data_IF_947762932803
#
_entry.id   IF_947762932803
#
_cell.length_a   1.000
_cell.length_b   1.000
_cell.length_c   1.000
_cell.angle_alpha   90.00
_cell.angle_beta   90.00
_cell.angle_gamma   90.00
#
_symmetry.space_group_name_H-M   'P 1'
#
loop_
_entity.id
_entity.type
_entity.pdbx_description
1 polymer ?
#
# COMPACT_ATOMS: atom_id res chain seq x y z
N UNK A 1 -2.41 19.49 -27.66
CA UNK A 1 -2.33 18.11 -26.71
C UNK A 1 -2.15 18.75 -25.09
N UNK A 2 -3.19 18.32 -24.77
CA UNK A 2 -3.56 19.43 -22.85
C UNK A 2 -3.03 17.80 -22.47
N UNK A 3 -1.60 18.33 -21.47
CA UNK A 3 -0.70 17.69 -20.57
C UNK A 3 -2.17 16.91 -19.66
N UNK A 4 -1.83 15.51 -19.81
CA UNK A 4 -2.93 14.68 -19.08
C UNK A 4 -2.17 14.87 -17.31
N UNK A 5 -3.09 14.94 -16.65
CA UNK A 5 -3.12 15.37 -15.14
C UNK A 5 -3.28 14.51 -14.22
N UNK A 6 -2.06 14.07 -13.57
CA UNK A 6 -2.60 12.13 -12.88
C UNK A 6 -2.89 12.79 -11.62
N UNK A 7 -3.63 12.48 -10.59
CA UNK A 7 -4.08 12.50 -9.51
C UNK A 7 -3.77 11.07 -8.62
N UNK A 8 -3.32 11.82 -7.42
CA UNK A 8 -2.26 10.43 -7.07
C UNK A 8 -2.52 10.29 -5.76
N UNK A 9 -3.14 8.97 -4.75
CA UNK A 9 -3.52 9.48 -3.71
C UNK A 9 -2.46 8.47 -2.82
N UNK A 10 -1.82 8.90 -2.17
CA UNK A 10 -0.97 8.33 -0.94
C UNK A 10 -1.42 7.55 -0.19
N UNK A 11 -1.56 6.67 0.48
CA UNK A 11 -1.75 5.90 2.19
C UNK A 11 -0.89 5.27 2.37
N UNK A 12 -0.52 6.08 3.78
CA UNK A 12 0.79 5.60 4.60
C UNK A 12 0.64 5.29 6.03
N UNK A 13 -0.66 5.03 6.28
CA UNK A 13 -1.76 4.26 7.74
C UNK A 13 -1.46 5.57 8.77
N UNK A 14 -1.20 5.76 10.23
CA UNK A 14 -1.69 6.35 11.10
C UNK A 14 -0.19 6.37 11.47
N UNK A 15 0.85 5.65 11.56
CA UNK A 15 1.98 5.52 12.43
C UNK A 15 3.24 6.28 10.96
N UNK A 16 4.06 7.06 12.04
CA UNK A 16 5.30 8.12 11.07
C UNK A 16 5.73 7.21 10.35
N UNK A 17 5.94 8.18 8.84
CA UNK A 17 6.63 6.81 8.04
C UNK A 17 7.96 8.18 7.60
N UNK A 18 8.34 8.56 8.29
CA UNK A 18 9.86 9.70 8.18
C UNK A 18 10.05 9.39 6.27
N UNK A 19 11.01 7.93 6.45
CA UNK A 19 11.46 7.94 4.82
C UNK A 19 10.90 8.59 3.53
N UNK A 20 9.35 7.68 3.54
CA UNK A 20 8.44 8.21 2.20
C UNK A 20 8.20 9.99 2.26
N UNK A 21 7.68 9.99 3.75
CA UNK A 21 7.10 11.49 3.87
C UNK A 21 8.49 12.91 3.83
N UNK A 22 9.59 12.57 4.17
CA UNK A 22 10.87 13.20 3.44
C UNK A 22 11.24 13.72 2.11
N UNK A 23 10.95 12.23 1.82
CA UNK A 23 11.30 12.11 0.49
C UNK A 23 10.11 13.26 -0.50
N UNK A 24 8.92 13.05 0.03
CA UNK A 24 8.11 14.42 -0.68
C UNK A 24 8.51 15.65 -0.45
N UNK A 25 9.08 15.88 1.06
CA UNK A 25 8.95 16.83 1.07
C UNK A 25 10.56 17.63 0.30
N UNK A 26 11.39 16.64 0.37
CA UNK A 26 12.64 17.09 -0.54
C UNK A 26 12.35 17.32 -1.66
N UNK A 27 12.31 16.30 -2.45
CA UNK A 27 12.21 16.25 -4.15
C UNK A 27 10.88 17.06 -4.74
N UNK A 28 11.58 18.04 -6.08
CA UNK A 28 10.72 18.34 -6.52
C UNK A 28 8.84 17.65 -7.18
N UNK A 29 8.30 17.77 -7.37
CA UNK A 29 7.10 16.73 -7.67
C UNK A 29 7.04 17.25 -8.77
N UNK A 30 6.91 16.31 -10.14
CA UNK A 30 6.67 15.91 -11.40
C UNK A 30 5.86 17.08 -11.32
N UNK A 31 6.17 17.78 -12.72
CA UNK A 31 4.68 18.44 -13.48
C UNK A 31 3.28 17.43 -13.88
N UNK A 32 2.32 18.07 -13.69
CA UNK A 32 0.87 17.42 -14.22
C UNK A 32 0.57 16.36 -13.23
N UNK A 33 1.33 16.39 -12.14
CA UNK A 33 0.86 15.53 -10.60
C UNK A 33 -0.21 16.32 -9.35
N UNK A 34 -0.92 15.71 -9.07
CA UNK A 34 -1.06 16.18 -7.36
C UNK A 34 -1.41 14.86 -6.68
N UNK A 35 -0.68 15.27 -5.61
CA UNK A 35 -0.51 14.26 -4.59
C UNK A 35 -1.84 14.65 -3.35
N UNK A 36 -2.71 13.97 -2.83
CA UNK A 36 -3.42 13.79 -1.68
C UNK A 36 -2.58 12.40 -0.82
N UNK A 37 -1.93 13.07 0.46
CA UNK A 37 -1.93 11.92 1.62
C UNK A 37 -2.56 11.68 3.11
N UNK A 38 -2.99 10.47 2.97
CA UNK A 38 -3.44 10.10 3.94
C UNK A 38 -2.07 9.56 4.79
N UNK A 39 -1.44 10.15 5.84
CA UNK A 39 -0.42 10.16 6.47
C UNK A 39 -0.65 9.77 8.47
N UNK A 40 0.48 10.45 8.71
CA UNK A 40 0.42 10.13 10.46
C UNK A 40 0.31 11.53 10.92
N UNK A 41 -0.42 11.68 12.31
CA UNK A 41 -0.62 12.75 12.94
C UNK A 41 1.17 13.07 13.84
N UNK A 42 2.27 13.25 12.60
CA UNK A 42 3.54 14.36 12.97
C UNK A 42 3.48 15.02 12.48
N UNK A 43 4.40 16.24 13.07
CA UNK A 43 5.12 17.33 12.84
C UNK A 43 5.33 17.34 11.16
N UNK A 44 5.80 16.32 10.20
CA UNK A 44 6.73 16.06 9.02
C UNK A 44 5.58 16.25 8.17
N UNK A 45 4.70 14.77 8.70
CA UNK A 45 3.72 14.66 7.88
C UNK A 45 2.74 15.83 7.47
N UNK A 46 2.61 16.73 8.78
CA UNK A 46 1.28 17.96 8.45
C UNK A 46 1.70 18.40 7.44
N UNK A 47 3.01 18.64 6.89
CA UNK A 47 3.41 19.64 6.08
C UNK A 47 3.32 19.15 4.72
N UNK A 48 2.79 17.92 4.38
CA UNK A 48 2.29 17.57 3.13
C UNK A 48 0.73 17.57 2.89
N UNK A 49 0.07 17.74 1.46
CA UNK A 49 -1.05 18.19 1.11
C UNK A 49 -1.66 16.59 1.96
N UNK A 50 -2.56 16.65 2.76
CA UNK A 50 -3.03 14.94 3.22
C UNK A 50 -4.37 15.93 4.15
N UNK A 51 -4.43 14.29 5.36
CA UNK A 51 -4.98 14.33 6.01
C UNK A 51 -4.38 13.14 7.11
N UNK A 52 -4.45 13.35 8.07
CA UNK A 52 -3.91 12.04 9.26
C UNK A 52 -4.86 11.21 9.67
N UNK A 53 -6.65 11.43 9.62
CA UNK A 53 -7.95 10.27 9.28
C UNK A 53 -8.15 10.87 8.39
N UNK A 54 -8.81 9.69 7.74
CA UNK A 54 -9.87 9.90 6.88
C UNK A 54 -11.34 8.74 7.21
N UNK A 55 -12.33 8.82 7.34
CA UNK A 55 -13.53 8.09 7.36
C UNK A 55 -13.38 6.74 6.18
N UNK A 56 -14.05 5.69 6.85
CA UNK A 56 -13.94 4.94 5.64
C UNK A 56 -15.24 5.44 4.23
N UNK A 57 -15.86 6.32 4.26
CA UNK A 57 -16.20 7.14 3.04
C UNK A 57 -15.21 7.78 2.46
N UNK A 58 -14.73 8.74 2.99
CA UNK A 58 -13.89 9.74 2.41
C UNK A 58 -12.37 8.87 1.95
N UNK A 59 -11.95 7.96 2.47
CA UNK A 59 -11.12 7.14 1.90
C UNK A 59 -11.39 6.43 0.64
N UNK A 60 -12.75 5.79 0.60
CA UNK A 60 -13.20 5.31 -0.95
C UNK A 60 -13.63 6.23 -1.63
N UNK A 61 -13.58 7.18 -1.23
CA UNK A 61 -13.64 8.81 -2.64
C UNK A 61 -12.14 9.06 -2.58
N UNK A 62 -11.38 9.03 -2.05
CA UNK A 62 -9.95 9.46 -2.62
C UNK A 62 -9.52 8.32 -3.38
N UNK A 63 -10.09 6.86 -3.04
CA UNK A 63 -9.20 6.05 -3.99
C UNK A 63 -10.13 5.78 -5.21
N UNK A 64 -11.40 6.62 -5.29
CA UNK A 64 -12.41 6.67 -6.77
C UNK A 64 -11.76 7.43 -7.33
N UNK A 65 -10.94 8.70 -6.89
CA UNK A 65 -10.48 10.07 -7.42
C UNK A 65 -9.23 10.16 -8.18
N UNK A 66 -8.49 9.27 -7.26
CA UNK A 66 -7.43 9.21 -7.83
C UNK A 66 -7.25 7.99 -9.16
N UNK A 67 -6.05 8.14 -9.88
CA UNK A 67 -5.86 7.56 -11.02
C UNK A 67 -4.65 6.79 -11.07
N UNK A 68 -3.70 7.04 -9.52
CA UNK A 68 -3.26 5.78 -9.04
C UNK A 68 -2.80 6.26 -7.69
N UNK A 69 -2.37 4.88 -7.16
CA UNK A 69 -2.38 4.93 -6.21
C UNK A 69 -0.68 4.60 -5.46
N UNK A 70 -0.51 5.41 -4.05
CA UNK A 70 0.73 4.67 -3.36
C UNK A 70 0.46 4.25 -1.81
N UNK A 71 0.82 3.25 -1.71
CA UNK A 71 0.30 2.47 -0.41
C UNK A 71 1.17 2.07 0.40
N UNK A 72 2.20 2.46 1.90
CA UNK A 72 2.65 1.83 2.53
C UNK A 72 2.25 0.28 2.66
N UNK A 73 2.72 -1.15 2.72
CA UNK A 73 2.30 -2.23 2.32
C UNK A 73 1.22 -2.92 3.86
N UNK A 74 0.73 -1.73 4.48
CA UNK A 74 -0.27 -2.51 5.26
C UNK A 74 -1.52 -3.11 4.52
N UNK A 75 -2.28 -4.62 4.68
CA UNK A 75 -2.57 -5.42 3.78
C UNK A 75 -4.41 -5.02 3.97
N UNK A 76 -5.04 -4.31 4.42
CA UNK A 76 -6.19 -3.19 4.73
C UNK A 76 -6.22 -2.22 3.37
N UNK A 77 -5.28 -1.62 2.93
CA UNK A 77 -5.52 -0.56 2.37
C UNK A 77 -4.98 -0.52 0.78
N UNK A 78 -4.28 -2.33 1.16
CA UNK A 78 -3.50 -3.39 -0.10
C UNK A 78 -5.06 -3.05 -0.92
N UNK A 79 -5.67 -3.95 -0.14
CA UNK A 79 -7.00 -4.58 -0.30
C UNK A 79 -8.14 -3.92 -0.88
N UNK A 80 -8.56 -2.62 -0.31
CA UNK A 80 -8.94 -1.85 -0.80
C UNK A 80 -8.93 -1.22 -2.11
N UNK A 81 -7.70 -0.96 -2.12
CA UNK A 81 -7.18 -0.07 -3.57
C UNK A 81 -7.41 -1.31 -4.91
N UNK A 82 -6.89 -2.50 -4.61
CA UNK A 82 -6.90 -3.46 -5.81
C UNK A 82 -8.88 -3.53 -6.23
N UNK A 83 -9.29 -3.79 -4.82
CA UNK A 83 -10.87 -3.44 -5.13
C UNK A 83 -11.80 -2.77 -5.57
N UNK A 84 -11.16 -1.32 -5.34
CA UNK A 84 -11.54 -0.24 -6.15
C UNK A 84 -10.45 -0.10 -7.79
N UNK A 85 -10.11 -0.91 -8.34
CA UNK A 85 -9.46 -1.24 -9.53
C UNK A 85 -8.16 -0.91 -9.90
N UNK A 86 -7.42 -0.80 -8.86
CA UNK A 86 -6.27 0.27 -8.76
C UNK A 86 -4.88 -0.78 -9.08
N UNK A 87 -4.20 -0.86 -9.71
CA UNK A 87 -2.45 -1.80 -9.61
C UNK A 87 -1.92 -0.62 -8.51
N UNK A 88 -2.04 -1.13 -7.49
CA UNK A 88 -1.04 0.13 -6.50
C UNK A 88 0.72 -0.02 -6.32
N UNK A 89 0.83 0.79 -6.80
CA UNK A 89 2.53 0.92 -6.09
C UNK A 89 2.75 0.93 -4.55
N UNK A 90 3.23 -0.13 -4.31
CA UNK A 90 3.68 -0.50 -2.65
C UNK A 90 4.93 -0.11 -2.80
N UNK A 91 4.86 0.74 -1.65
CA UNK A 91 6.45 1.51 -0.95
C UNK A 91 6.19 0.73 0.75
N UNK A 92 6.89 -0.74 0.64
CA UNK A 92 6.98 -1.27 2.14
C UNK A 92 7.73 -0.69 3.00
N UNK A 93 7.37 -0.80 4.45
CA UNK A 93 8.46 -0.20 5.60
C UNK A 93 9.45 -1.64 5.69
N UNK A 94 10.43 -1.32 5.96
CA UNK A 94 11.70 -2.28 6.16
C UNK A 94 12.75 -2.56 7.13
N UNK A 95 13.01 -3.66 7.29
CA UNK A 95 13.71 -4.02 8.09
C UNK A 95 14.83 -3.39 8.29
N UNK A 96 15.44 -2.88 7.39
CA UNK A 96 16.93 -2.71 7.45
C UNK A 96 16.60 -1.61 7.84
N UNK A 97 15.38 -0.40 7.75
CA UNK A 97 15.44 0.95 8.06
C UNK A 97 14.86 1.28 9.09
N UNK A 98 15.14 0.39 10.01
CA UNK A 98 14.18 -0.49 11.59
C UNK A 98 12.79 0.47 11.45
N UNK A 99 11.99 0.70 10.65
CA UNK A 99 10.76 0.74 10.41
C UNK A 99 9.53 0.10 10.63
N UNK A 100 9.68 -1.30 11.00
CA UNK A 100 9.03 -2.74 10.88
C UNK A 100 10.20 -3.87 11.61
N UNK A 101 9.07 -4.25 12.38
CA UNK A 101 9.87 -5.62 13.29
C UNK A 101 10.02 -6.84 12.54
N UNK A 102 9.34 -7.24 11.33
CA UNK A 102 9.46 -8.39 10.37
C UNK A 102 9.19 -7.99 9.18
N UNK A 103 9.45 -8.73 8.14
CA UNK A 103 9.45 -7.79 6.54
C UNK A 103 8.25 -8.70 6.20
N UNK A 104 6.98 -9.49 6.97
CA UNK A 104 5.96 -9.99 6.57
C UNK A 104 5.02 -8.80 5.43
N UNK A 105 4.93 -7.63 5.13
CA UNK A 105 4.23 -6.85 4.47
C UNK A 105 5.47 -6.35 3.45
N UNK A 106 6.50 -7.21 3.28
CA UNK A 106 7.49 -7.10 2.03
C UNK A 106 7.35 -8.03 1.24
N UNK A 107 7.17 -9.83 2.12
CA UNK A 107 6.73 -10.69 1.04
C UNK A 107 5.54 -10.46 0.40
N UNK A 108 4.38 -10.10 1.20
CA UNK A 108 3.13 -9.86 0.44
C UNK A 108 3.66 -8.91 -0.77
N UNK A 109 3.92 -7.84 -0.46
CA UNK A 109 4.67 -7.05 -1.87
C UNK A 109 5.03 -7.37 -2.78
N UNK A 110 5.78 -8.16 -2.74
CA UNK A 110 6.83 -9.16 -3.46
C UNK A 110 5.84 -10.13 -4.02
N UNK A 111 4.92 -10.73 -3.62
CA UNK A 111 3.90 -11.97 -4.23
C UNK A 111 2.81 -11.37 -5.33
N UNK A 112 2.30 -10.06 -4.54
CA UNK A 112 1.35 -9.37 -5.24
C UNK A 112 2.23 -8.61 -6.40
N UNK A 113 3.12 -7.91 -6.39
CA UNK A 113 4.24 -7.96 -7.81
C UNK A 113 4.44 -9.12 -8.70
N UNK A 114 4.63 -10.08 -8.30
CA UNK A 114 4.74 -11.36 -9.35
C UNK A 114 3.42 -11.66 -9.55
N UNK A 115 2.21 -11.73 -9.04
CA UNK A 115 0.87 -11.40 -9.71
C UNK A 115 0.66 -10.34 -10.45
N UNK A 116 1.40 -9.43 -10.94
CA UNK A 116 1.03 -8.53 -11.43
C UNK A 116 0.09 -7.29 -11.28
N UNK A 117 -0.46 -7.37 -10.08
CA UNK A 117 -1.28 -7.11 -9.35
C UNK A 117 -1.27 -5.98 -8.50
N UNK A 118 0.31 -5.25 -8.26
CA UNK A 118 0.50 -4.40 -7.53
C UNK A 118 2.41 -4.16 -8.55
N UNK A 119 3.14 -2.79 -7.95
CA UNK A 119 4.38 -2.74 -8.61
C UNK A 119 5.10 -2.37 -7.17
N UNK A 120 6.12 -3.03 -7.02
CA UNK A 120 6.87 -2.90 -5.98
C UNK A 120 8.12 -1.43 -6.05
N UNK A 121 7.89 -0.45 -5.14
CA UNK A 121 9.02 0.25 -4.83
C UNK A 121 10.00 0.19 -3.35
N UNK A 122 11.13 -0.66 -3.58
CA UNK A 122 11.80 -1.07 -2.63
C UNK A 122 12.63 0.30 -1.86
N UNK A 123 13.18 0.76 -3.49
CA UNK A 123 14.08 2.13 -3.41
C UNK A 123 13.36 3.13 -3.60
N UNK A 124 12.93 4.44 -3.35
CA UNK A 124 12.77 5.59 -3.46
C UNK A 124 13.08 6.58 -4.43
N UNK A 125 14.61 6.21 -5.08
CA UNK A 125 15.08 6.86 -6.18
C UNK A 125 14.50 7.05 -7.33
N UNK A 126 13.62 5.22 -7.21
CA UNK A 126 13.19 4.66 -8.63
C UNK A 126 11.21 4.98 -8.21
N UNK A 127 10.70 5.97 -7.26
CA UNK A 127 9.18 5.86 -7.32
C UNK A 127 8.70 6.28 -8.29
N UNK A 128 9.28 7.34 -8.80
CA UNK A 128 8.34 8.16 -10.09
C UNK A 128 8.52 7.55 -11.17
N UNK A 129 9.82 6.81 -11.78
CA UNK A 129 9.76 5.98 -12.67
C UNK A 129 8.11 4.07 -12.74
N UNK A 130 8.57 3.67 -10.98
CA UNK A 130 7.56 2.68 -10.84
C UNK A 130 5.92 3.40 -10.90
N UNK A 131 5.68 4.20 -10.80
CA UNK A 131 4.56 4.94 -10.53
C UNK A 131 4.12 5.07 -11.98
N UNK A 132 5.16 5.48 -12.94
CA UNK A 132 4.53 5.58 -14.47
C UNK A 132 4.24 3.99 -14.92
N UNK A 133 5.01 3.12 -14.14
CA UNK A 133 4.45 1.31 -14.60
C UNK A 133 3.68 1.15 -14.44
N UNK A 134 3.08 1.72 -12.95
CA UNK A 134 1.80 1.02 -12.74
C UNK A 134 0.69 1.15 -13.74
N UNK A 135 -0.03 0.37 -13.77
CA UNK A 135 -1.41 1.10 -15.20
C UNK A 135 -2.68 1.98 -13.94
N UNK A 136 -2.89 2.94 -14.65
CA UNK A 136 -3.90 3.83 -14.43
C UNK A 136 -4.88 2.87 -13.89
N UNK A 137 -5.85 3.41 -12.83
CA UNK A 137 -7.15 2.61 -12.06
C UNK A 137 -8.14 2.29 -13.15
N UNK A 138 -8.36 1.08 -13.23
CA UNK A 138 -9.67 0.61 -14.64
C UNK A 138 -10.88 -0.07 -13.52
N UNK A 139 -12.12 0.81 -14.51
CA UNK A 139 -13.27 0.98 -13.24
C UNK A 139 -13.93 -0.59 -14.06
N UNK A 140 -13.55 -1.34 -14.64
CA UNK A 140 -14.10 -2.71 -15.01
C UNK A 140 -13.69 -4.10 -14.42
N UNK A 141 -12.74 -4.00 -13.37
CA UNK A 141 -12.16 -5.77 -13.34
C UNK A 141 -12.18 -6.43 -12.28
N UNK A 142 -13.22 -5.68 -11.27
CA UNK A 142 -13.81 -6.27 -10.14
C UNK A 142 -14.11 -7.34 -10.07
N UNK A 143 -14.24 -8.57 -11.35
CA UNK A 143 -14.24 -9.99 -10.67
C UNK A 143 -13.06 -11.15 -10.94
N UNK A 144 -12.22 -10.33 -11.75
CA UNK A 144 -10.88 -10.79 -11.96
C UNK A 144 -9.90 -11.02 -10.50
N UNK A 145 -10.33 -9.82 -9.81
CA UNK A 145 -9.83 -9.39 -8.56
C UNK A 145 -10.19 -10.39 -7.38
N UNK A 146 -11.34 -11.06 -7.25
CA UNK A 146 -11.56 -11.27 -6.43
C UNK A 146 -11.23 -12.10 -5.76
N UNK A 147 -10.79 -13.54 -6.25
CA UNK A 147 -9.80 -14.71 -5.57
C UNK A 147 -8.68 -13.63 -4.88
N UNK A 148 -7.93 -13.04 -5.26
CA UNK A 148 -6.73 -11.99 -4.95
C UNK A 148 -7.54 -11.26 -3.85
N UNK A 149 -8.41 -10.64 -3.86
CA UNK A 149 -8.62 -9.76 -3.02
C UNK A 149 -9.10 -10.71 -1.76
N UNK A 150 -9.95 -11.85 -1.40
CA UNK A 150 -10.38 -12.98 -0.92
C UNK A 150 -8.60 -12.96 0.12
N UNK A 151 -7.81 -13.56 -0.96
CA UNK A 151 -6.18 -13.99 -0.46
C UNK A 151 -5.76 -12.63 0.28
N UNK A 152 -5.68 -11.60 0.14
CA UNK A 152 -5.03 -10.37 0.78
C UNK A 152 -5.62 -10.14 2.23
N UNK A 153 -7.10 -10.60 2.30
CA UNK A 153 -8.15 -10.10 3.41
C UNK A 153 -8.07 -11.84 4.14
N UNK A 154 -7.43 -12.59 3.73
CA UNK A 154 -6.63 -13.95 4.19
C UNK A 154 -5.46 -13.40 4.95
N UNK A 155 -4.71 -12.68 4.73
CA UNK A 155 -3.49 -12.27 5.05
C UNK A 155 -3.43 -11.56 5.99
N UNK A 156 -4.44 -10.30 5.91
CA UNK A 156 -4.52 -9.36 6.98
C UNK A 156 -5.47 -9.95 8.25
N UNK A 157 -5.78 -11.01 8.21
CA UNK A 157 -6.97 -11.21 9.53
C UNK A 157 -5.93 -12.59 10.18
N UNK A 158 -5.02 -13.50 9.48
CA UNK A 158 -3.47 -14.02 10.00
C UNK A 158 -2.64 -13.03 10.71
N UNK A 159 -2.54 -11.79 10.32
CA UNK A 159 -1.87 -11.02 11.16
C UNK A 159 -2.18 -10.38 12.15
N UNK A 160 -3.39 -10.08 12.32
CA UNK A 160 -4.45 -9.72 13.53
C UNK A 160 -4.33 -10.78 14.72
N UNK A 161 -4.37 -11.93 13.79
CA UNK A 161 -4.32 -13.30 15.16
C UNK A 161 -3.15 -14.04 15.65
N UNK A 162 -2.14 -13.03 15.03
CA UNK A 162 -0.77 -13.34 15.50
C UNK A 162 -0.55 -12.29 16.59
N UNK A 163 -0.96 -10.71 16.39
CA UNK A 163 -0.67 -9.94 17.05
C UNK A 163 -1.40 -9.50 18.31
N UNK A 164 -2.90 -10.48 18.49
CA UNK A 164 -3.37 -10.39 19.47
C UNK A 164 -2.77 -11.83 20.44
N UNK A 165 -2.20 -12.49 20.46
CA UNK A 165 -1.65 -14.12 20.32
C UNK A 165 -0.20 -13.27 21.64
N UNK A 166 -0.05 -12.83 22.06
CA UNK A 166 1.11 -11.77 22.93
C UNK A 166 1.26 -12.42 24.36
N UNK A 167 0.50 -13.15 24.65
CA UNK A 167 0.43 -14.17 25.58
C UNK A 167 -0.03 -15.51 25.61
N UNK A 168 0.80 -16.10 25.83
CA UNK A 168 1.14 -17.98 25.71
C UNK A 168 0.36 -18.93 24.34
N UNK A 169 1.96 -19.82 24.26
CA UNK A 169 2.56 -20.71 23.00
C UNK A 169 2.31 -20.52 21.66
N UNK A 170 3.59 -21.02 21.07
CA UNK A 170 4.41 -21.68 20.15
C UNK A 170 3.29 -21.71 18.44
N UNK A 171 4.30 -22.38 17.26
CA UNK A 171 4.42 -21.67 16.15
C UNK A 171 3.33 -21.29 15.15
N UNK A 172 2.10 -21.57 15.48
CA UNK A 172 1.30 -21.63 14.42
C UNK A 172 0.24 -20.36 13.43
N UNK A 173 1.12 -18.64 14.04
CA UNK A 173 0.75 -17.86 13.59
C UNK A 173 1.52 -17.56 11.71
N UNK A 174 3.00 -18.36 11.83
CA UNK A 174 3.79 -18.01 10.65
C UNK A 174 3.55 -19.79 9.88
N UNK A 175 2.69 -20.56 10.48
CA UNK A 175 1.92 -21.63 9.35
C UNK A 175 0.78 -21.49 8.33
N UNK A 176 -0.14 -20.50 9.54
CA UNK A 176 -1.59 -19.90 8.57
C UNK A 176 -0.61 -18.72 7.54
N UNK A 177 0.04 -18.00 8.06
CA UNK A 177 0.77 -17.11 7.01
C UNK A 177 1.29 -17.97 5.87
N UNK A 178 1.97 -18.98 5.96
CA UNK A 178 2.73 -19.39 4.92
C UNK A 178 1.75 -20.58 4.16
N UNK A 179 0.64 -21.16 4.48
CA UNK A 179 -0.73 -21.64 4.34
C UNK A 179 -1.16 -20.65 3.10
N UNK A 180 -1.91 -19.48 3.60
CA UNK A 180 -2.06 -18.34 2.66
C UNK A 180 -1.41 -18.13 1.61
N UNK A 181 -0.31 -17.88 1.81
CA UNK A 181 0.98 -17.49 0.55
C UNK A 181 0.83 -18.73 -0.19
N UNK A 182 1.10 -19.72 0.37
CA UNK A 182 1.05 -20.81 -0.40
C UNK A 182 -0.14 -21.78 -1.36
N UNK A 183 -1.15 -20.80 -0.80
CA UNK A 183 -2.70 -21.04 -1.47
C UNK A 183 -2.95 -20.12 -2.82
N UNK A 184 -2.41 -19.16 -2.55
CA UNK A 184 -2.03 -18.02 -3.63
C UNK A 184 -0.86 -18.78 -4.78
N UNK A 185 -0.08 -18.90 -4.13
CA UNK A 185 1.49 -18.96 -5.43
C UNK A 185 1.59 -20.25 -5.53
N UNK A 186 0.67 -21.62 -5.57
CA UNK A 186 1.10 -22.62 -5.40
C UNK A 186 -0.01 -23.41 -6.29
#
# INVERSE_FOLDING_TARGET
MGRQHLRIFIATGTTSFPRLTEFFLQKPIPEGMTFFFQHAQDEISSQLNGASRLARAEFQERLAWADKVIIHAGAGTIYDAIAAGHQPLLVPRLLRHREVVNDHQLELAHALEKMGSAVLCEDLDNLFEKLHQANKRKERQVAASQGLVTAVREALLSEHASAMHLETVLPMGRQVYSRVVKRIFG
#
